data_IF_901652110810
#
_entry.id   IF_901652110810
#
_cell.length_a   1.000
_cell.length_b   1.000
_cell.length_c   1.000
_cell.angle_alpha   90.00
_cell.angle_beta   90.00
_cell.angle_gamma   90.00
#
_symmetry.space_group_name_H-M   'P 1'
#
loop_
_entity.id
_entity.type
_entity.pdbx_description
1 polymer ?
#
# COMPACT_ATOMS: atom_id res chain seq x y z
N UNK A 1 -0.19 33.18 12.41
CA UNK A 1 0.29 32.24 13.08
C UNK A 1 1.55 31.90 13.83
N UNK A 2 1.53 32.90 14.23
CA UNK A 2 2.72 33.28 14.85
C UNK A 2 2.69 33.39 16.15
N UNK A 3 2.05 32.90 16.63
CA UNK A 3 1.59 32.30 18.28
C UNK A 3 1.65 30.81 18.40
N UNK A 4 1.03 30.64 17.37
CA UNK A 4 1.16 28.24 17.33
C UNK A 4 2.74 28.08 17.07
N UNK A 5 3.59 28.73 16.23
CA UNK A 5 4.43 28.95 15.69
C UNK A 5 5.99 28.91 17.52
N UNK A 6 5.63 30.29 18.20
CA UNK A 6 6.33 30.06 19.41
C UNK A 6 5.86 29.07 20.63
N UNK A 7 4.84 28.22 20.20
CA UNK A 7 3.99 27.46 20.92
C UNK A 7 4.71 26.12 20.77
N UNK A 8 4.67 25.71 19.06
CA UNK A 8 4.99 24.70 19.17
C UNK A 8 6.66 24.36 19.41
N UNK A 9 7.67 25.49 19.62
CA UNK A 9 8.84 25.79 20.21
C UNK A 9 8.73 24.93 21.40
N UNK A 10 8.01 25.95 22.58
CA UNK A 10 8.16 25.32 23.71
C UNK A 10 7.60 24.14 24.15
N UNK A 11 6.33 23.82 23.32
CA UNK A 11 5.41 22.22 23.47
C UNK A 11 5.99 20.86 22.79
N UNK A 12 6.94 20.91 21.86
CA UNK A 12 7.70 20.04 21.67
C UNK A 12 6.53 19.39 20.95
N UNK A 13 6.71 17.76 21.92
CA UNK A 13 5.90 16.72 20.75
C UNK A 13 4.52 17.53 21.08
N UNK A 14 3.96 17.60 22.50
CA UNK A 14 2.45 18.24 22.51
C UNK A 14 2.37 19.38 21.46
N UNK A 15 3.15 19.97 20.20
CA UNK A 15 2.77 20.82 19.48
C UNK A 15 2.75 20.04 18.63
N UNK A 16 2.95 19.23 17.87
CA UNK A 16 3.90 18.49 16.69
C UNK A 16 2.62 18.02 16.19
N UNK A 17 1.79 17.22 17.14
CA UNK A 17 0.61 16.54 16.42
C UNK A 17 -0.39 17.86 15.88
N UNK A 18 -0.40 18.86 16.69
CA UNK A 18 -1.58 19.88 15.85
C UNK A 18 -1.00 20.20 14.83
N UNK A 19 0.45 20.96 14.13
CA UNK A 19 0.94 21.32 13.30
C UNK A 19 1.06 20.00 11.98
N UNK A 20 0.76 19.12 12.35
CA UNK A 20 1.09 17.49 11.41
C UNK A 20 -0.67 17.66 11.00
N UNK A 21 -2.03 17.81 11.55
CA UNK A 21 -2.96 17.96 11.79
C UNK A 21 -3.10 19.13 10.40
N UNK A 22 -2.51 20.61 10.46
CA UNK A 22 -2.67 21.43 10.34
C UNK A 22 -2.09 21.04 8.48
N UNK A 23 -0.94 20.57 8.55
CA UNK A 23 -0.72 20.28 7.34
C UNK A 23 -0.75 19.37 7.01
N UNK A 24 -1.64 17.98 7.37
CA UNK A 24 -2.02 16.99 6.30
C UNK A 24 -3.82 17.71 5.45
N UNK A 25 -4.10 18.56 6.69
CA UNK A 25 -5.38 19.36 5.81
C UNK A 25 -5.00 20.81 4.85
N UNK A 26 -3.65 21.14 4.69
CA UNK A 26 -3.56 22.46 4.08
C UNK A 26 -3.82 22.40 2.43
N UNK A 27 -4.14 23.40 2.15
CA UNK A 27 -4.52 23.70 0.63
C UNK A 27 -3.22 24.11 -0.06
N UNK A 28 -2.69 24.54 0.79
CA UNK A 28 -1.52 25.15 0.20
C UNK A 28 -0.60 24.59 -0.24
N UNK A 29 -0.58 23.31 -0.05
CA UNK A 29 0.54 22.04 -0.41
C UNK A 29 0.26 22.13 -2.11
N UNK A 30 1.48 21.68 -2.37
CA UNK A 30 1.10 21.65 -3.77
C UNK A 30 0.30 20.31 -4.24
N UNK A 31 0.00 19.37 -3.94
CA UNK A 31 -0.30 18.57 -3.33
C UNK A 31 -1.22 17.69 -2.52
N UNK A 32 -2.34 18.06 -2.12
CA UNK A 32 -3.32 18.08 -1.18
C UNK A 32 -2.75 16.84 -0.52
N UNK A 33 -2.94 16.54 0.30
CA UNK A 33 -2.80 15.07 1.54
C UNK A 33 -3.78 14.82 2.08
N UNK A 34 -4.85 15.16 3.00
CA UNK A 34 -5.42 14.88 3.76
C UNK A 34 -5.83 13.78 4.45
N UNK A 35 -6.53 13.40 5.22
CA UNK A 35 -6.69 12.11 6.14
C UNK A 35 -6.58 10.75 5.23
N UNK A 36 -7.24 11.17 4.20
CA UNK A 36 -7.50 9.99 2.89
C UNK A 36 -6.52 9.60 2.09
N UNK A 37 -5.38 10.74 2.50
CA UNK A 37 -3.74 10.79 1.95
C UNK A 37 -3.36 9.79 2.77
N UNK A 38 -3.13 10.26 4.18
CA UNK A 38 -2.15 9.38 5.13
C UNK A 38 -2.40 7.80 5.20
N UNK A 39 -3.65 7.27 4.81
CA UNK A 39 -4.02 6.37 4.58
C UNK A 39 -3.52 5.81 3.17
N UNK A 40 -3.66 6.35 1.94
CA UNK A 40 -3.30 6.47 0.77
C UNK A 40 -2.10 5.93 0.25
N UNK A 41 -1.25 6.80 0.83
CA UNK A 41 -0.01 6.98 0.41
C UNK A 41 0.75 5.67 0.63
N UNK A 42 0.87 5.22 2.10
CA UNK A 42 1.32 3.59 2.43
C UNK A 42 0.90 2.99 1.63
N UNK A 43 -0.24 3.33 1.44
CA UNK A 43 -0.85 2.18 1.17
C UNK A 43 -0.49 1.86 -0.52
N UNK A 44 -0.75 2.46 -1.29
CA UNK A 44 -0.37 2.81 -2.60
C UNK A 44 1.00 2.38 -2.82
N UNK A 45 1.91 3.05 -1.99
CA UNK A 45 3.92 2.51 -1.70
C UNK A 45 3.86 1.01 -1.62
N UNK A 46 3.25 0.75 -0.56
CA UNK A 46 3.81 -0.68 -0.44
C UNK A 46 3.02 -1.72 -1.44
N UNK A 47 1.90 -1.26 -2.05
CA UNK A 47 1.51 -2.19 -3.07
C UNK A 47 2.56 -1.95 -4.50
N UNK A 48 2.52 -0.80 -5.20
CA UNK A 48 3.92 -0.34 -5.87
C UNK A 48 5.06 -1.23 -5.52
N UNK A 49 6.03 -1.31 -4.35
CA UNK A 49 7.11 -1.50 -3.86
C UNK A 49 6.79 -2.96 -4.20
N UNK A 50 5.83 -3.70 -3.64
CA UNK A 50 5.97 -5.12 -3.55
C UNK A 50 5.52 -5.89 -5.09
N UNK A 51 5.06 -5.18 -6.18
CA UNK A 51 4.21 -5.60 -7.19
C UNK A 51 5.87 -5.86 -8.07
N UNK A 52 6.44 -4.41 -7.50
CA UNK A 52 8.00 -4.56 -8.77
C UNK A 52 9.03 -5.51 -8.24
N UNK A 53 9.32 -5.82 -6.77
CA UNK A 53 9.92 -6.52 -6.36
C UNK A 53 9.53 -7.85 -6.55
N UNK A 54 8.21 -8.22 -6.74
CA UNK A 54 7.98 -9.56 -6.74
C UNK A 54 7.77 -9.85 -8.35
N UNK A 55 7.76 -8.78 -9.24
CA UNK A 55 6.96 -8.83 -10.26
C UNK A 55 8.97 -9.51 -10.97
N UNK A 56 10.47 -8.79 -10.51
CA UNK A 56 11.09 -8.60 -10.74
C UNK A 56 11.96 -9.92 -10.35
N UNK A 57 11.91 -10.71 -8.76
CA UNK A 57 12.26 -11.78 -7.79
C UNK A 57 11.66 -12.68 -7.71
N UNK A 58 10.58 -12.59 -7.25
CA UNK A 58 9.59 -13.76 -6.54
C UNK A 58 9.74 -14.67 -7.24
N UNK A 59 10.06 -16.00 -6.10
CA UNK A 59 9.93 -17.27 -6.54
C UNK A 59 9.22 -17.86 -6.78
N UNK A 60 9.17 -18.95 -7.84
CA UNK A 60 7.79 -19.44 -7.84
C UNK A 60 7.05 -20.08 -6.94
N UNK A 61 5.48 -19.66 -7.73
CA UNK A 61 4.69 -19.54 -6.54
C UNK A 61 3.56 -21.07 -7.20
N UNK A 62 3.18 -22.01 -6.12
CA UNK A 62 2.53 -23.02 -6.14
C UNK A 62 0.96 -22.48 -6.21
N UNK A 63 0.92 -22.04 -7.40
CA UNK A 63 -0.96 -21.18 -8.12
C UNK A 63 -1.98 -22.39 -7.82
N UNK A 64 -1.75 -23.70 -8.32
CA UNK A 64 -2.73 -24.27 -8.05
C UNK A 64 -3.06 -25.26 -7.30
N UNK A 65 -1.87 -25.27 -6.46
CA UNK A 65 -2.21 -26.03 -4.67
C UNK A 65 -1.70 -27.90 -5.25
N UNK A 66 -1.10 -27.95 -6.58
CA UNK A 66 -0.93 -29.26 -6.70
C UNK A 66 0.96 -29.24 -6.54
N UNK A 67 1.42 -28.58 -5.76
CA UNK A 67 2.96 -28.37 -5.72
C UNK A 67 3.89 -28.38 -7.06
N UNK A 68 2.98 -27.74 -7.96
CA UNK A 68 3.58 -27.59 -9.37
C UNK A 68 4.12 -25.74 -9.57
N UNK A 69 4.96 -25.08 -8.92
CA UNK A 69 5.14 -24.05 -8.60
C UNK A 69 5.22 -23.41 -10.41
N UNK A 70 4.61 -22.14 -10.48
CA UNK A 70 4.53 -21.27 -11.70
C UNK A 70 5.58 -19.96 -11.61
N UNK A 71 6.10 -19.85 -12.66
CA UNK A 71 7.29 -18.68 -12.53
C UNK A 71 6.86 -17.61 -13.24
N UNK A 72 6.73 -16.85 -12.62
CA UNK A 72 6.31 -15.58 -12.77
C UNK A 72 7.22 -14.05 -12.56
N UNK A 73 8.10 -13.90 -12.38
CA UNK A 73 9.43 -13.02 -12.44
C UNK A 73 9.96 -12.91 -13.08
N UNK A 74 11.30 -11.87 -13.80
CA UNK A 74 11.87 -11.70 -14.76
C UNK A 74 12.92 -12.75 -14.30
N UNK A 75 13.57 -12.76 -13.24
CA UNK A 75 14.66 -13.44 -12.76
C UNK A 75 14.34 -15.06 -13.23
N UNK A 76 13.07 -15.44 -13.01
CA UNK A 76 13.11 -17.28 -13.26
C UNK A 76 12.61 -17.11 -14.73
N UNK A 77 13.03 -16.23 -16.02
CA UNK A 77 13.21 -16.93 -16.90
C UNK A 77 12.07 -15.77 -18.22
N UNK A 78 11.20 -15.40 -17.84
CA UNK A 78 10.32 -14.18 -17.57
C UNK A 78 10.72 -13.04 -18.41
N UNK A 79 10.13 -12.41 -19.76
CA UNK A 79 9.84 -11.10 -19.97
C UNK A 79 8.89 -10.48 -19.45
N UNK A 80 8.49 -9.06 -19.72
CA UNK A 80 7.86 -8.31 -19.38
C UNK A 80 6.42 -8.67 -20.01
N UNK A 81 6.47 -9.17 -20.62
CA UNK A 81 4.80 -9.90 -21.75
C UNK A 81 4.39 -11.41 -20.86
N UNK A 82 5.75 -11.90 -20.58
CA UNK A 82 4.81 -13.36 -20.15
C UNK A 82 5.44 -13.36 -18.08
N UNK A 83 5.93 -12.54 -17.67
CA UNK A 83 6.15 -12.34 -16.56
C UNK A 83 4.34 -11.40 -15.46
N UNK A 84 4.36 -12.11 -13.95
CA UNK A 84 3.08 -11.68 -13.68
C UNK A 84 3.48 -11.93 -11.81
N UNK A 85 3.01 -11.43 -11.25
CA UNK A 85 2.60 -11.52 -10.15
C UNK A 85 1.75 -12.71 -9.86
N UNK A 86 2.10 -13.86 -9.53
CA UNK A 86 1.36 -14.76 -9.41
C UNK A 86 0.30 -15.30 -8.62
N UNK A 87 -0.86 -14.95 -8.63
CA UNK A 87 -1.63 -15.61 -7.50
C UNK A 87 -1.74 -16.56 -6.70
N UNK A 88 -2.02 -16.45 -4.90
CA UNK A 88 -1.96 -16.85 -4.09
C UNK A 88 -2.67 -18.53 -4.26
N UNK A 89 -1.77 -19.30 -3.94
CA UNK A 89 -2.15 -20.99 -3.99
C UNK A 89 -3.60 -21.04 -3.39
N UNK A 90 -4.13 -22.20 -4.52
CA UNK A 90 -5.48 -22.69 -4.34
C UNK A 90 -5.56 -23.39 -3.37
N UNK A 91 -4.61 -23.55 -2.54
CA UNK A 91 -4.40 -24.38 -1.70
C UNK A 91 -5.34 -23.13 -0.07
N UNK A 92 -4.80 -22.20 -0.34
CA UNK A 92 -4.66 -21.31 0.43
C UNK A 92 -6.74 -20.64 0.15
N UNK A 93 -6.51 -20.61 -0.56
CA UNK A 93 -8.47 -20.38 -1.64
C UNK A 93 -8.28 -19.16 -1.03
N UNK A 94 -10.13 -18.57 -0.19
CA UNK A 94 -10.37 -17.58 -0.21
C UNK A 94 -9.63 -16.76 1.41
N UNK A 95 -8.96 -17.65 1.75
CA UNK A 95 -8.46 -17.13 3.11
C UNK A 95 -7.31 -16.25 3.36
N UNK A 96 -7.10 -15.45 4.41
CA UNK A 96 -6.50 -14.33 4.51
C UNK A 96 -5.19 -14.81 4.73
N UNK A 97 -4.31 -14.49 3.82
CA UNK A 97 -2.64 -15.07 4.20
C UNK A 97 -1.65 -13.70 4.02
N UNK A 98 -1.92 -13.54 5.39
CA UNK A 98 -0.53 -12.08 5.08
C UNK A 98 0.77 -13.25 6.05
N UNK A 99 1.90 -12.13 5.83
CA UNK A 99 2.98 -12.46 6.15
C UNK A 99 3.07 -13.41 7.75
N UNK A 100 2.46 -12.80 8.57
CA UNK A 100 2.75 -13.40 10.36
C UNK A 100 2.09 -14.73 9.96
N UNK A 101 0.92 -14.88 9.38
CA UNK A 101 0.40 -16.48 9.64
C UNK A 101 1.37 -17.69 8.97
N UNK A 102 2.12 -17.21 8.05
CA UNK A 102 3.32 -18.03 7.00
C UNK A 102 4.19 -18.45 8.53
N UNK A 103 4.37 -19.39 8.46
CA UNK A 103 5.60 -20.05 9.36
C UNK A 103 6.65 -19.41 9.40
N UNK A 104 7.25 -18.98 7.74
CA UNK A 104 8.61 -18.57 7.36
C UNK A 104 8.14 -17.77 6.04
N UNK A 105 8.71 -16.91 5.94
CA UNK A 105 8.72 -15.54 4.68
C UNK A 105 9.01 -16.71 3.42
N UNK A 106 9.69 -17.91 3.54
CA UNK A 106 9.54 -18.48 1.98
C UNK A 106 8.32 -19.46 1.95
N UNK A 107 8.01 -19.67 3.02
CA UNK A 107 6.34 -20.30 2.64
C UNK A 107 5.39 -19.37 2.23
N UNK A 108 5.23 -18.13 2.58
CA UNK A 108 4.59 -17.09 2.22
C UNK A 108 4.70 -16.71 0.76
N UNK A 109 5.98 -16.99 0.22
CA UNK A 109 5.90 -16.71 -1.17
C UNK A 109 5.94 -17.65 -1.65
N UNK A 110 6.14 -18.76 -1.41
CA UNK A 110 5.55 -19.91 -2.02
C UNK A 110 4.46 -19.88 -2.41
N UNK A 111 3.18 -19.54 -1.54
CA UNK A 111 2.20 -20.02 -1.50
C UNK A 111 1.42 -18.59 -1.99
N UNK A 112 1.94 -18.00 -2.73
CA UNK A 112 1.86 -16.11 -3.38
C UNK A 112 1.19 -15.35 -2.68
N UNK A 113 1.76 -15.19 -1.39
CA UNK A 113 1.22 -13.85 -0.65
C UNK A 113 1.31 -12.54 -1.08
N UNK A 114 2.67 -12.14 -1.66
CA UNK A 114 2.50 -11.46 -2.37
C UNK A 114 1.51 -10.60 -2.96
N UNK A 115 0.70 -11.28 -3.74
CA UNK A 115 -0.30 -11.46 -4.86
C UNK A 115 -1.77 -10.52 -3.84
N UNK A 116 -1.15 -11.15 -2.45
CA UNK A 116 -2.69 -10.90 -1.91
C UNK A 116 -2.24 -9.52 -1.22
N UNK A 117 -0.80 -9.07 -0.59
CA UNK A 117 -0.43 -7.89 -0.31
C UNK A 117 -0.51 -6.59 -1.54
N UNK A 118 -0.04 -7.09 -2.06
CA UNK A 118 -0.51 -6.05 -3.76
C UNK A 118 -2.06 -5.37 -3.59
N UNK A 119 -2.51 -6.64 -3.63
CA UNK A 119 -3.96 -6.30 -4.39
C UNK A 119 -4.90 -5.81 -3.12
N UNK A 120 -4.90 -6.02 -2.25
CA UNK A 120 -5.44 -5.82 -0.75
C UNK A 120 -5.04 -4.18 -0.68
N UNK A 121 -3.48 -4.03 -0.51
CA UNK A 121 -3.14 -2.71 -0.24
C UNK A 121 -3.31 -1.63 -1.41
N UNK A 122 -3.74 -2.04 -2.95
CA UNK A 122 -4.04 -1.39 -3.85
C UNK A 122 -5.56 -0.80 -4.03
N UNK A 123 -6.03 -1.80 -3.74
CA UNK A 123 -7.53 -1.69 -3.42
C UNK A 123 -8.13 -0.55 -2.19
N UNK A 124 -7.41 -1.22 -1.08
CA UNK A 124 -7.54 0.32 0.01
C UNK A 124 -6.74 1.14 -0.47
N UNK A 125 -5.67 1.52 -1.12
CA UNK A 125 -5.10 2.84 -1.49
C UNK A 125 -6.33 3.58 -2.55
N UNK A 126 -6.56 2.80 -3.83
CA UNK A 126 -7.77 3.02 -4.52
C UNK A 126 -8.72 3.76 -3.75
N UNK A 127 -9.41 3.07 -3.10
CA UNK A 127 -10.45 3.76 -2.04
C UNK A 127 -10.40 4.57 -1.34
N UNK A 128 -9.36 5.03 -0.41
CA UNK A 128 -8.89 6.49 -0.07
C UNK A 128 -8.66 7.00 -1.14
N UNK A 129 -7.85 6.95 -2.63
CA UNK A 129 -7.84 7.79 -3.18
C UNK A 129 -9.63 8.38 -3.92
N UNK A 130 -10.22 8.11 -3.98
CA UNK A 130 -12.15 8.56 -4.16
C UNK A 130 -12.05 9.33 -2.93
N UNK A 131 -11.84 8.61 -1.29
CA UNK A 131 -11.84 9.51 -0.89
C UNK A 131 -11.34 10.35 -0.49
N UNK A 132 -10.20 11.07 -0.69
CA UNK A 132 -9.19 12.20 -0.62
C UNK A 132 -10.08 12.90 -1.57
N UNK A 133 -10.82 12.57 -3.30
CA UNK A 133 -11.10 13.26 -3.82
C UNK A 133 -12.38 14.13 -3.05
N UNK A 134 -13.07 13.67 -2.29
CA UNK A 134 -14.31 14.35 -1.73
C UNK A 134 -13.89 15.61 -0.67
N UNK A 135 -12.59 14.68 0.52
CA UNK A 135 -11.93 15.64 1.31
C UNK A 135 -11.46 16.40 1.20
N UNK A 136 -10.86 17.09 -0.14
CA UNK A 136 -10.17 18.45 -0.79
C UNK A 136 -11.51 18.86 -1.28
N UNK A 137 -12.82 18.48 -1.88
CA UNK A 137 -13.81 19.42 -2.70
C UNK A 137 -14.72 19.66 -0.52
N UNK A 138 -14.63 18.89 0.16
CA UNK A 138 -15.05 19.39 1.20
C UNK A 138 -14.14 20.32 1.72
N UNK A 139 -12.86 20.63 1.62
CA UNK A 139 -11.57 21.28 1.73
C UNK A 139 -12.22 22.64 1.60
N UNK A 140 -11.97 22.46 -0.01
CA UNK A 140 -12.98 23.85 -0.86
C UNK A 140 -13.74 24.35 -0.84
N UNK A 141 -14.68 23.53 -0.40
CA UNK A 141 -16.51 24.18 0.06
C UNK A 141 -17.12 23.89 -1.61
N UNK A 142 -17.02 23.15 -1.96
CA UNK A 142 -17.44 22.32 -3.01
C UNK A 142 -18.61 21.34 -3.09
N UNK A 143 -19.89 21.16 -3.80
CA UNK A 143 -20.60 20.46 -3.42
C UNK A 143 -19.52 18.93 -4.01
N UNK A 144 -19.73 17.61 -3.30
CA UNK A 144 -19.43 16.36 -3.87
C UNK A 144 -20.15 15.69 -4.99
#
# INVERSE_FOLDING_TARGET
MTTLSNTRRQGGLLQGWPEFCEWVTSTNNRLYVGWFGVLMIPCLLTAAACFVVAFIAAPPVDIDGIREPVAGALMYGNNIISGAVVPSSNAIGLHFYPIWEAATVDEWLYNGGPYQLVIFHFLIGISAYMGRQWELSYRLGMRP
#
